data_IF_933275080335
#
_entry.id   IF_933275080335
#
_cell.length_a   1.000
_cell.length_b   1.000
_cell.length_c   1.000
_cell.angle_alpha   90.00
_cell.angle_beta   90.00
_cell.angle_gamma   90.00
#
_symmetry.space_group_name_H-M   'P 1'
#
loop_
_entity.id
_entity.type
_entity.pdbx_description
1 polymer ?
#
# COMPACT_ATOMS: atom_id res chain seq x y z
N UNK A 1 2.57 12.06 -49.73
CA UNK A 1 2.12 12.56 -48.02
C UNK A 1 1.49 10.80 -47.44
N UNK A 2 2.52 10.80 -46.07
CA UNK A 2 1.73 9.93 -45.15
C UNK A 2 1.21 10.40 -44.31
N UNK A 3 -0.06 9.65 -44.13
CA UNK A 3 -1.23 10.28 -43.21
C UNK A 3 -0.80 9.86 -41.98
N UNK A 4 -0.11 10.67 -41.59
CA UNK A 4 0.30 10.60 -40.30
C UNK A 4 -0.98 10.24 -38.77
N UNK A 5 -1.06 9.20 -39.04
CA UNK A 5 -2.26 8.66 -38.06
C UNK A 5 -1.57 9.06 -36.22
N UNK A 6 -2.57 9.71 -35.97
CA UNK A 6 -2.93 10.56 -34.38
C UNK A 6 -3.31 9.77 -33.53
N UNK A 7 -3.09 9.60 -32.60
CA UNK A 7 -3.18 8.83 -31.05
C UNK A 7 -3.65 10.23 -29.94
N UNK A 8 -4.48 9.91 -29.32
CA UNK A 8 -4.73 11.00 -28.25
C UNK A 8 -5.65 9.80 -27.28
N UNK A 9 -5.15 10.02 -25.74
CA UNK A 9 -6.05 9.55 -24.36
C UNK A 9 -6.72 11.37 -23.87
N UNK A 10 -8.29 10.80 -23.55
CA UNK A 10 -8.81 11.22 -22.69
C UNK A 10 -9.45 10.86 -22.07
N UNK A 11 -9.48 11.65 -20.61
CA UNK A 11 -9.44 13.01 -19.85
C UNK A 11 -7.84 12.95 -20.66
N UNK A 12 -7.14 14.39 -20.57
CA UNK A 12 -6.04 14.49 -20.40
C UNK A 12 -4.85 13.80 -19.44
N UNK A 13 -3.71 13.59 -19.50
CA UNK A 13 -2.74 13.25 -18.55
C UNK A 13 -2.86 13.52 -16.77
N UNK A 14 -3.52 14.86 -16.94
CA UNK A 14 -3.99 15.76 -15.39
C UNK A 14 -5.29 15.33 -14.97
N UNK A 15 -5.82 14.26 -15.30
CA UNK A 15 -7.27 13.82 -15.00
C UNK A 15 -7.36 13.15 -13.30
N UNK A 16 -8.39 13.19 -12.70
CA UNK A 16 -8.10 12.26 -11.15
C UNK A 16 -8.96 10.96 -11.43
N UNK A 17 -8.73 9.93 -10.93
CA UNK A 17 -8.72 8.31 -10.98
C UNK A 17 -10.53 8.11 -11.22
N UNK A 18 -10.94 9.06 -11.28
CA UNK A 18 -12.78 9.01 -11.57
C UNK A 18 -13.63 8.87 -13.06
N UNK A 19 -12.59 9.14 -14.20
CA UNK A 19 -13.06 9.75 -15.46
C UNK A 19 -12.90 8.28 -16.27
N UNK A 20 -13.60 7.57 -17.28
CA UNK A 20 -13.24 7.09 -17.98
C UNK A 20 -11.95 7.33 -19.11
N UNK A 21 -11.51 6.40 -19.22
CA UNK A 21 -10.08 6.59 -20.16
C UNK A 21 -10.78 6.41 -21.50
N UNK A 22 -10.36 6.89 -22.57
CA UNK A 22 -11.12 7.03 -24.22
C UNK A 22 -9.58 7.09 -24.84
N UNK A 23 -9.70 6.32 -25.92
CA UNK A 23 -8.39 6.37 -26.63
C UNK A 23 -9.50 7.03 -28.25
N UNK A 24 -8.72 7.94 -28.50
CA UNK A 24 -9.14 8.60 -30.17
C UNK A 24 -7.88 8.05 -30.66
N UNK A 25 -8.12 7.64 -32.43
CA UNK A 25 -7.33 7.51 -33.38
C UNK A 25 -7.83 8.10 -34.24
N UNK A 26 -7.01 9.37 -34.86
CA UNK A 26 -7.55 9.82 -36.18
C UNK A 26 -6.73 9.77 -37.44
N UNK A 27 -6.71 9.90 -38.24
CA UNK A 27 -6.04 10.05 -39.75
C UNK A 27 -6.01 8.16 -40.06
N UNK A 28 -6.68 7.87 -39.88
CA UNK A 28 -7.28 6.31 -40.30
C UNK A 28 -7.94 6.64 -42.32
N UNK A 29 -7.04 5.30 -42.95
CA UNK A 29 -8.07 5.11 -44.00
C UNK A 29 -9.96 4.58 -44.01
N UNK A 30 -10.70 4.48 -44.57
CA UNK A 30 -11.66 3.62 -44.67
C UNK A 30 -11.18 2.44 -44.62
N UNK A 31 -11.79 1.12 -43.79
CA UNK A 31 -11.46 0.28 -43.79
C UNK A 31 -10.11 -0.71 -43.93
N UNK A 32 -8.89 0.50 -42.99
CA UNK A 32 -7.69 0.54 -42.85
C UNK A 32 -8.00 -0.44 -41.05
N UNK A 33 -7.49 -1.79 -41.39
CA UNK A 33 -7.41 -2.80 -40.30
C UNK A 33 -6.32 -2.40 -39.35
N UNK A 34 -6.26 -2.20 -38.29
CA UNK A 34 -5.56 -1.27 -37.36
C UNK A 34 -5.32 -2.28 -35.92
N UNK A 35 -4.58 -2.36 -35.02
CA UNK A 35 -4.09 -3.39 -34.36
C UNK A 35 -3.79 -2.19 -32.98
N UNK A 36 -4.75 -2.78 -31.98
CA UNK A 36 -4.54 -0.94 -30.38
C UNK A 36 -4.26 -2.37 -29.68
N UNK A 37 -2.40 -1.38 -28.93
CA UNK A 37 -2.05 -2.25 -27.85
C UNK A 37 -1.96 -1.42 -26.60
N UNK A 38 -2.42 -1.75 -25.35
CA UNK A 38 -2.13 -1.01 -24.56
C UNK A 38 -1.14 -1.31 -23.43
N UNK A 39 -0.01 -0.63 -22.67
CA UNK A 39 0.35 -1.63 -21.61
C UNK A 39 0.30 -0.26 -20.42
N UNK A 40 0.32 -0.79 -19.09
CA UNK A 40 0.15 -0.14 -18.10
C UNK A 40 1.56 -0.62 -17.61
N UNK A 41 2.18 0.48 -16.91
CA UNK A 41 3.67 0.31 -15.90
C UNK A 41 3.60 0.65 -14.79
N UNK A 42 3.90 -0.20 -13.62
CA UNK A 42 3.52 0.22 -12.56
C UNK A 42 4.12 1.09 -12.00
N UNK A 43 3.56 1.30 -10.65
CA UNK A 43 3.77 2.57 -10.14
C UNK A 43 5.28 2.47 -9.58
N UNK A 44 6.81 3.57 -9.65
CA UNK A 44 7.82 3.44 -9.47
C UNK A 44 8.33 3.38 -8.19
N UNK A 45 7.08 3.89 -7.06
CA UNK A 45 7.61 3.45 -5.78
C UNK A 45 5.97 3.31 -4.80
N UNK A 46 6.23 3.01 -4.13
CA UNK A 46 5.20 2.58 -3.18
C UNK A 46 5.71 2.88 -1.25
N UNK A 47 4.96 3.19 -0.91
CA UNK A 47 5.23 3.72 0.37
C UNK A 47 4.11 2.07 1.18
N UNK A 48 4.37 1.31 1.67
CA UNK A 48 3.75 0.89 2.60
C UNK A 48 3.85 0.69 4.41
N UNK A 49 2.75 1.15 5.04
CA UNK A 49 2.98 1.44 6.23
C UNK A 49 1.92 0.59 7.01
N UNK A 50 2.61 0.19 8.11
CA UNK A 50 1.83 -0.79 8.86
C UNK A 50 1.04 -1.87 8.27
N UNK A 51 1.17 -2.33 7.21
CA UNK A 51 0.23 -3.26 6.36
C UNK A 51 0.44 -4.85 6.49
N UNK A 52 -0.23 -5.80 5.83
CA UNK A 52 -0.15 -6.96 5.55
C UNK A 52 0.31 -7.29 4.44
N UNK A 53 1.21 -8.12 4.19
CA UNK A 53 2.20 -8.74 3.45
C UNK A 53 0.47 -10.41 2.51
N UNK A 54 -0.42 -10.21 3.12
CA UNK A 54 -1.40 -10.74 2.72
C UNK A 54 -2.84 -9.93 2.70
N UNK A 55 -3.69 -10.43 1.60
CA UNK A 55 -4.97 -9.89 1.56
C UNK A 55 -5.75 -9.91 2.83
N UNK A 56 -6.57 -9.26 3.37
CA UNK A 56 -7.76 -9.52 4.41
C UNK A 56 -8.70 -9.30 4.25
N UNK A 57 -9.70 -10.06 5.22
CA UNK A 57 -11.34 -10.03 5.35
C UNK A 57 -11.71 -9.87 3.88
N UNK A 58 -11.72 -9.33 2.99
CA UNK A 58 -12.44 -9.57 1.56
C UNK A 58 -11.49 -10.05 0.77
N UNK A 59 -12.25 -11.17 -0.17
CA UNK A 59 -11.40 -11.13 -1.75
C UNK A 59 -10.89 -10.41 -2.50
N UNK A 60 -9.78 -10.34 -3.00
CA UNK A 60 -9.31 -9.42 -4.06
C UNK A 60 -9.19 -9.83 -5.12
N UNK A 61 -10.24 -9.30 -6.56
CA UNK A 61 -10.08 -9.75 -7.58
C UNK A 61 -9.50 -8.58 -8.80
N UNK A 62 -8.66 -9.16 -9.33
CA UNK A 62 -8.00 -8.63 -10.93
C UNK A 62 -7.88 -9.18 -11.73
N UNK A 63 -9.07 -9.16 -12.87
CA UNK A 63 -9.22 -9.86 -13.90
C UNK A 63 -9.70 -11.59 -13.74
N UNK A 64 -8.64 -12.50 -14.16
CA UNK A 64 -8.76 -13.80 -13.69
C UNK A 64 -7.75 -14.20 -12.55
N UNK A 65 -7.45 -13.30 -11.89
CA UNK A 65 -7.25 -13.84 -10.77
C UNK A 65 -7.88 -13.15 -9.40
N UNK A 66 -7.95 -13.75 -8.73
CA UNK A 66 -8.34 -14.35 -7.37
C UNK A 66 -7.28 -14.24 -6.03
N UNK A 67 -7.20 -13.68 -4.91
CA UNK A 67 -6.66 -13.69 -3.83
C UNK A 67 -8.03 -13.51 -2.97
N UNK A 68 -7.93 -14.99 -1.61
CA UNK A 68 -8.36 -14.97 -1.05
C UNK A 68 -8.60 -14.36 0.02
N UNK A 69 -9.81 -13.93 1.18
CA UNK A 69 -8.83 -12.95 2.08
C UNK A 69 -8.38 -14.36 3.06
N UNK A 70 -7.39 -13.80 4.18
CA UNK A 70 -6.93 -14.02 5.10
C UNK A 70 -7.86 -13.79 6.04
N UNK A 71 -8.74 -15.35 7.08
CA UNK A 71 -9.56 -14.61 7.92
C UNK A 71 -8.67 -14.48 9.24
N UNK A 72 -9.50 -14.08 10.64
CA UNK A 72 -9.11 -14.05 11.40
C UNK A 72 -9.62 -14.67 12.52
N UNK A 73 -9.35 -14.81 13.85
CA UNK A 73 -9.69 -15.74 14.88
C UNK A 73 -9.89 -14.50 15.72
N UNK A 74 -11.15 -14.05 16.33
CA UNK A 74 -11.67 -13.41 17.94
C UNK A 74 -11.55 -14.33 18.84
N UNK A 75 -11.59 -14.97 19.37
CA UNK A 75 -10.93 -15.80 20.39
C UNK A 75 -9.31 -15.35 21.03
N UNK A 76 -8.73 -14.90 19.96
CA UNK A 76 -7.19 -14.94 20.17
C UNK A 76 -7.19 -13.38 20.54
N UNK A 77 -8.17 -12.37 20.64
CA UNK A 77 -7.84 -11.29 21.32
C UNK A 77 -7.94 -11.16 22.76
N UNK A 78 -7.29 -10.33 23.22
CA UNK A 78 -7.39 -10.20 24.62
C UNK A 78 -7.71 -9.27 25.45
N UNK A 79 -8.72 -9.18 26.34
CA UNK A 79 -9.32 -8.02 27.48
C UNK A 79 -7.71 -7.46 28.20
N UNK A 80 -7.94 -6.27 27.79
CA UNK A 80 -6.80 -4.88 28.33
C UNK A 80 -7.35 -4.55 30.00
N UNK A 81 -6.34 -4.14 30.47
CA UNK A 81 -6.72 -3.31 31.96
C UNK A 81 -7.63 -2.34 31.63
N UNK A 82 -7.67 -1.64 30.25
CA UNK A 82 -8.77 -0.50 30.02
C UNK A 82 -10.01 -0.96 29.60
N UNK A 83 -10.56 -2.30 29.56
CA UNK A 83 -11.51 -3.06 28.40
C UNK A 83 -11.38 -2.82 27.45
N UNK A 84 -10.84 -2.29 26.88
CA UNK A 84 -10.79 -2.73 25.01
C UNK A 84 -10.13 -3.83 24.52
N UNK A 85 -9.87 -4.33 23.89
CA UNK A 85 -9.19 -5.66 22.93
C UNK A 85 -8.02 -5.10 22.52
N UNK A 86 -7.12 -6.09 22.35
CA UNK A 86 -5.63 -6.05 22.25
C UNK A 86 -5.82 -6.89 20.99
N UNK A 87 -6.10 -7.10 19.64
CA UNK A 87 -6.45 -7.90 19.05
C UNK A 87 -4.88 -8.10 17.99
N UNK A 88 -3.64 -7.82 18.30
CA UNK A 88 -2.30 -7.78 17.38
C UNK A 88 -2.64 -9.54 16.88
N UNK A 89 -3.11 -10.16 17.83
CA UNK A 89 -2.35 -11.82 17.79
C UNK A 89 -3.74 -12.45 16.59
N UNK A 90 -4.78 -11.47 16.65
CA UNK A 90 -6.30 -12.08 16.18
C UNK A 90 -6.14 -12.55 14.27
N UNK A 91 -5.20 -11.58 13.50
CA UNK A 91 -4.83 -12.38 12.40
C UNK A 91 -4.41 -13.59 12.00
N UNK A 92 -4.70 -14.74 11.30
CA UNK A 92 -4.35 -15.91 10.66
C UNK A 92 -2.88 -15.61 10.36
N UNK A 93 -1.72 -16.50 10.50
CA UNK A 93 -0.79 -17.24 10.31
C UNK A 93 -0.76 -17.06 8.10
N UNK A 94 -0.38 -16.21 7.38
CA UNK A 94 -0.28 -16.22 6.15
C UNK A 94 0.96 -17.19 5.72
N UNK A 95 1.80 -17.65 6.25
CA UNK A 95 3.00 -18.13 5.52
C UNK A 95 2.39 -19.70 6.38
N UNK A 96 1.13 -20.16 7.11
CA UNK A 96 1.09 -21.52 7.10
C UNK A 96 0.55 -21.57 5.48
N UNK A 97 0.50 -23.37 5.30
CA UNK A 97 0.34 -24.02 4.07
C UNK A 97 -1.20 -23.62 3.80
N UNK A 98 -1.59 -23.81 4.85
CA UNK A 98 -3.78 -23.65 4.20
C UNK A 98 -4.01 -21.47 3.96
N UNK A 99 -2.93 -21.06 4.25
CA UNK A 99 -3.05 -19.32 3.72
C UNK A 99 -2.06 -18.92 3.21
N UNK A 100 -1.18 -19.48 2.22
CA UNK A 100 -0.69 -19.08 1.67
C UNK A 100 -0.99 -18.66 0.37
N UNK A 101 -1.96 -19.11 -0.01
CA UNK A 101 -2.75 -18.32 -1.21
C UNK A 101 -3.39 -16.64 -0.85
N UNK A 102 -3.59 -16.42 0.09
CA UNK A 102 -4.12 -15.48 0.39
C UNK A 102 -2.72 -14.14 0.26
N UNK A 103 -1.48 -14.71 0.13
CA UNK A 103 -0.28 -13.65 0.02
C UNK A 103 -0.81 -12.69 -1.25
N UNK A 104 -0.04 -11.73 -1.33
CA UNK A 104 0.23 -10.66 -2.13
C UNK A 104 1.44 -10.26 -2.82
N UNK A 105 1.08 -10.90 -4.12
CA UNK A 105 2.25 -11.13 -5.51
C UNK A 105 3.09 -10.01 -5.29
N UNK A 106 3.96 -9.35 -4.20
CA UNK A 106 4.68 -8.15 -4.49
C UNK A 106 5.75 -8.68 -5.54
N UNK A 107 6.35 -9.72 -5.58
CA UNK A 107 7.45 -10.06 -6.28
C UNK A 107 7.84 -9.33 -7.90
N UNK A 108 5.96 -9.43 -8.05
CA UNK A 108 5.72 -8.73 -9.52
C UNK A 108 5.77 -7.61 -9.84
N UNK A 109 5.67 -6.98 -8.88
CA UNK A 109 6.11 -5.13 -9.08
C UNK A 109 6.89 -4.83 -9.20
N UNK A 110 7.27 -3.99 -10.39
CA UNK A 110 8.80 -3.51 -10.96
C UNK A 110 9.44 -1.82 -9.82
N UNK A 111 8.42 -1.70 -9.64
CA UNK A 111 8.62 -0.03 -8.40
C UNK A 111 9.48 -0.90 -7.36
N UNK A 112 9.77 0.38 -6.57
CA UNK A 112 10.54 0.14 -5.53
C UNK A 112 9.99 0.39 -3.95
N UNK A 113 10.29 -0.09 -3.23
CA UNK A 113 9.33 0.01 -1.81
C UNK A 113 10.13 0.59 -0.38
N UNK A 114 9.32 1.33 -0.04
CA UNK A 114 9.52 1.63 1.13
C UNK A 114 8.93 1.05 2.47
N UNK A 115 9.01 -0.28 3.66
CA UNK A 115 8.23 -0.86 4.78
C UNK A 115 8.39 0.26 5.62
N UNK A 116 7.53 0.28 6.12
CA UNK A 116 7.34 0.86 7.33
C UNK A 116 6.26 0.58 8.64
N UNK A 117 7.11 0.00 9.39
CA UNK A 117 5.91 -0.99 10.80
C UNK A 117 6.60 -0.15 11.88
N UNK A 118 5.48 0.15 13.18
CA UNK A 118 5.80 0.26 14.20
C UNK A 118 5.69 -0.44 14.82
N UNK A 119 6.94 -0.70 15.70
CA UNK A 119 6.76 -1.97 16.98
C UNK A 119 5.76 -2.10 17.53
N UNK A 120 4.86 -1.53 18.25
CA UNK A 120 3.93 -1.66 19.31
C UNK A 120 2.70 -1.28 17.94
N UNK A 121 3.01 -1.53 16.94
CA UNK A 121 1.38 -2.10 16.15
C UNK A 121 0.35 -3.09 17.12
N UNK A 122 -0.39 -2.73 17.31
CA UNK A 122 -1.83 -3.46 18.28
C UNK A 122 -3.05 -4.32 17.49
N UNK A 123 -2.87 -3.51 16.14
CA UNK A 123 -3.85 -3.84 15.18
C UNK A 123 -3.44 -5.18 14.90
N UNK A 124 -2.21 -5.44 14.31
CA UNK A 124 -1.55 -6.78 13.72
C UNK A 124 0.21 -6.47 14.33
N UNK A 125 0.36 -7.40 13.69
CA UNK A 125 2.17 -7.85 13.54
C UNK A 125 2.85 -7.11 12.59
N UNK A 126 3.03 -5.74 12.30
CA UNK A 126 3.38 -5.58 10.91
C UNK A 126 5.21 -5.35 10.91
N UNK A 127 5.63 -5.39 11.90
CA UNK A 127 6.83 -6.01 11.80
C UNK A 127 7.39 -7.37 11.21
N UNK A 128 6.51 -8.50 11.56
CA UNK A 128 6.69 -9.55 10.99
C UNK A 128 5.78 -9.51 9.67
N UNK A 129 5.10 -9.05 9.37
CA UNK A 129 4.30 -8.94 8.05
C UNK A 129 5.24 -7.93 7.00
N UNK A 130 6.12 -7.17 7.74
CA UNK A 130 7.54 -6.37 6.76
C UNK A 130 8.46 -7.35 5.96
N UNK A 131 8.78 -8.31 7.21
CA UNK A 131 9.70 -9.00 7.22
C UNK A 131 9.63 -10.35 6.11
N UNK A 132 8.30 -10.55 6.17
CA UNK A 132 7.97 -11.62 5.43
C UNK A 132 7.33 -11.12 4.06
N UNK A 133 7.42 -9.63 3.57
CA UNK A 133 6.97 -9.35 2.53
C UNK A 133 8.45 -8.99 1.68
N UNK A 134 9.81 -8.73 2.72
CA UNK A 134 11.14 -8.80 2.28
C UNK A 134 11.32 -10.19 2.32
N UNK A 135 11.54 -10.88 2.59
CA UNK A 135 11.51 -12.44 2.68
C UNK A 135 11.14 -12.88 1.22
N UNK A 136 9.95 -12.84 0.71
CA UNK A 136 8.84 -13.12 -0.36
C UNK A 136 9.94 -12.26 -1.98
N UNK A 137 10.58 -11.10 -1.49
CA UNK A 137 11.01 -10.32 -2.48
C UNK A 137 12.28 -10.69 -2.50
N UNK A 138 13.11 -10.73 -1.43
CA UNK A 138 14.77 -11.78 -1.93
C UNK A 138 14.74 -12.73 -2.39
N UNK A 139 13.74 -13.76 -2.03
CA UNK A 139 13.40 -14.86 -2.69
C UNK A 139 12.91 -14.85 -3.94
N UNK A 140 12.22 -13.71 -4.51
CA UNK A 140 12.78 -13.72 -6.18
C UNK A 140 14.05 -12.70 -6.86
N UNK A 141 15.37 -12.28 -6.33
CA UNK A 141 15.71 -11.69 -6.59
C UNK A 141 15.92 -10.34 -6.34
N UNK A 142 14.52 -9.57 -5.48
CA UNK A 142 14.62 -8.15 -5.65
C UNK A 142 15.03 -7.46 -4.64
N UNK A 143 15.51 -6.61 -4.34
CA UNK A 143 16.28 -5.58 -3.32
C UNK A 143 15.79 -4.21 -3.74
N UNK A 144 14.69 -3.87 -4.32
CA UNK A 144 14.40 -2.94 -4.88
C UNK A 144 13.38 -2.31 -3.19
N UNK A 145 13.96 -1.94 -1.79
CA UNK A 145 12.64 -2.00 -0.77
C UNK A 145 14.06 -0.92 -0.03
N UNK A 146 13.17 -0.42 1.00
CA UNK A 146 14.19 0.57 2.33
C UNK A 146 12.96 -0.46 3.36
N UNK A 147 13.63 -0.25 4.52
CA UNK A 147 12.79 -0.53 5.92
C UNK A 147 12.64 0.06 6.74
N UNK A 148 12.13 0.72 7.31
CA UNK A 148 12.17 1.51 8.28
C UNK A 148 10.99 0.92 9.50
N UNK A 149 11.58 0.71 11.07
CA UNK A 149 10.80 1.05 12.44
C UNK A 149 10.87 1.45 13.27
N UNK A 150 9.79 1.92 13.98
CA UNK A 150 9.49 2.92 15.05
C UNK A 150 9.07 2.05 16.52
N UNK A 151 10.05 2.25 17.48
CA UNK A 151 10.32 1.77 18.83
C UNK A 151 9.05 2.40 19.24
N UNK A 152 7.94 2.01 19.47
CA UNK A 152 7.14 2.78 20.63
C UNK A 152 6.23 3.34 19.96
N UNK A 153 5.56 3.25 18.21
CA UNK A 153 5.10 3.83 17.30
C UNK A 153 3.78 2.37 17.59
N UNK A 154 2.27 3.02 17.28
CA UNK A 154 1.37 2.78 16.80
C UNK A 154 0.91 2.26 15.70
N UNK A 155 -0.30 1.80 15.89
CA UNK A 155 -0.74 1.63 14.54
C UNK A 155 -1.34 2.55 13.22
N UNK A 156 -1.72 3.77 13.97
CA UNK A 156 -2.13 4.75 13.17
C UNK A 156 -0.91 5.75 12.61
N UNK A 157 -0.27 5.33 11.83
CA UNK A 157 0.75 6.44 11.40
C UNK A 157 0.32 7.73 10.49
N UNK A 158 -0.26 8.96 11.10
CA UNK A 158 -0.88 9.93 10.86
C UNK A 158 0.31 11.02 10.18
N UNK A 159 -0.45 11.73 9.41
CA UNK A 159 0.63 13.20 9.17
C UNK A 159 0.80 14.00 10.26
N UNK A 160 1.94 14.53 10.64
CA UNK A 160 2.82 15.16 11.33
C UNK A 160 1.82 15.87 12.69
N UNK A 161 1.80 15.86 14.02
CA UNK A 161 1.11 16.71 15.05
C UNK A 161 -0.56 16.42 15.09
N UNK A 162 -0.95 15.50 14.13
CA UNK A 162 -2.29 14.88 14.75
C UNK A 162 -2.28 14.06 15.97
N UNK A 163 -3.44 13.78 16.86
CA UNK A 163 -4.05 13.87 17.98
C UNK A 163 -3.58 12.33 18.16
N UNK A 164 -3.16 11.59 19.12
CA UNK A 164 -2.69 10.38 19.38
C UNK A 164 -3.96 10.02 19.81
N UNK A 165 -4.41 8.47 18.91
CA UNK A 165 -5.37 7.88 19.88
C UNK A 165 -4.86 6.82 19.82
N UNK A 166 -4.96 6.51 21.59
CA UNK A 166 -4.51 4.65 21.97
C UNK A 166 -5.55 3.75 21.24
N UNK A 167 -7.20 3.78 21.20
CA UNK A 167 -7.88 3.36 21.12
C UNK A 167 -9.29 4.05 20.54
N UNK A 168 -10.05 3.27 20.06
CA UNK A 168 -11.36 3.54 19.30
C UNK A 168 -12.26 2.04 18.85
N UNK A 169 -13.22 2.48 18.38
CA UNK A 169 -14.27 1.46 17.78
C UNK A 169 -13.76 0.78 16.41
N UNK A 170 -13.43 -0.47 16.24
CA UNK A 170 -13.00 -1.26 15.25
C UNK A 170 -14.07 -1.90 14.66
N UNK A 171 -14.46 -1.09 13.56
CA UNK A 171 -15.80 -1.42 12.57
C UNK A 171 -15.85 -2.67 12.10
N UNK A 172 -15.11 -3.40 11.95
CA UNK A 172 -15.80 -4.48 11.39
C UNK A 172 -16.08 -5.65 13.10
N UNK A 173 -15.16 -5.20 14.07
CA UNK A 173 -15.51 -6.32 15.36
C UNK A 173 -16.48 -5.96 16.28
N UNK A 174 -16.86 -4.29 15.88
CA UNK A 174 -18.37 -3.71 16.92
C UNK A 174 -17.87 -3.33 18.09
N UNK A 175 -16.23 -3.70 18.59
CA UNK A 175 -15.73 -3.19 19.76
C UNK A 175 -14.43 -2.48 19.87
N UNK A 176 -14.30 -1.95 20.78
CA UNK A 176 -13.41 -0.76 21.15
C UNK A 176 -12.17 -1.61 21.23
N UNK A 177 -11.02 -1.22 20.55
CA UNK A 177 -9.73 -2.09 20.55
C UNK A 177 -8.78 -0.88 20.90
N UNK A 178 -7.62 -1.38 21.24
CA UNK A 178 -5.78 -0.61 21.19
C UNK A 178 -5.52 -0.51 19.89
N UNK A 179 -5.07 0.40 19.64
CA UNK A 179 -4.12 0.77 18.60
C UNK A 179 -2.46 0.80 19.02
N UNK A 180 -2.01 1.20 20.02
CA UNK A 180 -0.42 1.04 20.57
C UNK A 180 0.06 2.34 20.24
N UNK A 181 1.41 1.77 20.86
CA UNK A 181 2.32 3.04 20.75
C UNK A 181 1.76 4.17 21.98
N UNK A 182 3.28 4.84 22.34
CA UNK A 182 3.57 5.46 23.27
C UNK A 182 3.56 7.11 22.63
N UNK A 183 2.69 8.36 23.45
CA UNK A 183 2.11 9.44 22.66
C UNK A 183 3.35 10.37 22.43
N UNK A 184 4.70 10.11 23.28
CA UNK A 184 5.82 11.34 22.68
C UNK A 184 6.31 10.26 21.13
N UNK A 185 6.37 8.65 21.42
CA UNK A 185 7.31 8.46 20.72
C UNK A 185 6.51 8.30 19.26
N UNK A 186 5.39 8.23 19.53
CA UNK A 186 4.50 8.60 18.43
C UNK A 186 4.45 8.99 17.49
N UNK A 187 4.23 10.60 18.13
CA UNK A 187 4.63 11.94 17.71
C UNK A 187 5.82 12.31 16.97
N UNK A 188 6.52 11.43 17.65
CA UNK A 188 8.47 11.70 17.12
C UNK A 188 8.53 10.79 15.68
N UNK A 189 8.19 9.49 16.30
CA UNK A 189 7.79 8.61 14.45
C UNK A 189 6.90 9.37 13.21
N UNK A 190 5.82 10.01 13.54
CA UNK A 190 4.92 10.77 12.45
C UNK A 190 5.29 11.63 11.99
N UNK A 191 6.67 12.65 12.58
CA UNK A 191 7.68 13.85 12.16
C UNK A 191 8.61 13.27 11.43
N UNK A 192 9.03 12.29 11.12
CA UNK A 192 10.24 11.80 10.98
C UNK A 192 9.74 10.79 9.82
N UNK A 193 8.72 9.95 9.92
CA UNK A 193 8.00 9.43 8.88
C UNK A 193 7.51 10.46 7.53
N UNK A 194 7.46 11.37 7.93
CA UNK A 194 6.68 12.26 6.80
C UNK A 194 7.68 12.39 5.85
N UNK A 195 8.75 12.91 6.67
CA UNK A 195 10.31 13.55 6.26
C UNK A 195 10.49 12.62 5.35
N UNK A 196 10.75 11.08 5.79
CA UNK A 196 11.21 10.01 4.97
C UNK A 196 10.57 9.87 3.48
N UNK A 197 9.09 9.61 4.06
CA UNK A 197 7.90 9.45 3.07
C UNK A 197 8.44 10.68 1.71
N UNK A 198 8.30 11.81 2.10
CA UNK A 198 8.62 12.75 1.06
C UNK A 198 10.27 12.87 0.22
N UNK A 199 11.47 12.51 0.86
CA UNK A 199 12.55 11.90 0.42
C UNK A 199 12.65 11.11 -0.64
N UNK A 200 11.91 9.61 -0.55
CA UNK A 200 11.70 8.46 -0.75
C UNK A 200 10.73 8.81 -2.61
N UNK A 201 10.01 9.52 -2.31
CA UNK A 201 9.09 9.80 -3.54
C UNK A 201 9.74 10.96 -4.36
N UNK A 202 10.43 11.98 -3.70
CA UNK A 202 11.28 12.68 -4.62
C UNK A 202 12.52 12.19 -5.00
N UNK A 203 13.08 10.79 -4.55
CA UNK A 203 14.11 10.39 -5.21
C UNK A 203 13.86 9.24 -6.20
N UNK A 204 12.47 8.86 -6.71
CA UNK A 204 12.44 7.86 -6.83
C UNK A 204 10.81 7.79 -8.05
N UNK A 205 10.07 9.03 -8.22
CA UNK A 205 9.09 9.09 -8.81
C UNK A 205 9.44 10.45 -9.72
N UNK A 206 11.17 11.36 -9.67
CA UNK A 206 11.13 12.68 -10.52
C UNK A 206 12.35 12.45 -11.05
N UNK A 207 11.70 11.41 -12.08
CA UNK A 207 12.60 11.36 -13.97
C UNK A 207 11.91 12.19 -14.82
N UNK A 208 12.99 13.18 -15.14
CA UNK A 208 12.50 14.02 -16.45
C UNK A 208 11.17 14.99 -16.66
N UNK A 209 11.38 15.76 -15.85
CA UNK A 209 10.32 16.68 -15.85
C UNK A 209 10.45 18.19 -15.03
N UNK A 210 11.23 19.33 -15.95
CA UNK A 210 11.70 20.65 -14.91
C UNK A 210 10.57 20.79 -14.08
N UNK A 211 11.24 20.86 -12.85
CA UNK A 211 10.23 21.40 -11.50
C UNK A 211 9.71 22.57 -11.99
N UNK A 212 8.27 22.78 -12.39
CA UNK A 212 7.83 23.63 -12.23
C UNK A 212 7.31 24.37 -11.03
N UNK A 213 7.85 25.02 -10.01
CA UNK A 213 7.02 25.58 -9.02
C UNK A 213 5.11 25.63 -9.19
N UNK A 214 4.84 25.20 -8.34
CA UNK A 214 3.58 25.32 -8.17
C UNK A 214 3.36 26.65 -7.24
N UNK A 215 2.89 28.02 -8.45
CA UNK A 215 2.26 29.73 -7.90
C UNK A 215 1.27 28.86 -7.04
N UNK A 216 0.91 29.53 -5.88
CA UNK A 216 0.09 29.93 -5.10
C UNK A 216 -0.78 30.68 -5.42
#
# INVERSE_FOLDING_TARGET
>A
MLSKVKLRLLPSPRCLFDDVVRVKVEGLVPEQQVELRAKLRDDNATVWINGCNANVMLPLHYKGMVIPPLMFDAQRAVLTKSGALDIKASINDPMAEENKGTLIPIERAEGRFLFVAAEDDKNWDSCYFAEQAIKQLRHHGKQNYEVVTYPGAGHYMETPYMPFCPSSMHRVLGQPVIWGGEPRAHAAAEVDLWKRIQLFFRSHLVEGRSCRKAQL
#
